data_IF_756808868795
#
_entry.id   IF_756808868795
#
_cell.length_a   1.000
_cell.length_b   1.000
_cell.length_c   1.000
_cell.angle_alpha   90.00
_cell.angle_beta   90.00
_cell.angle_gamma   90.00
#
_symmetry.space_group_name_H-M   'P 1'
#
loop_
_entity.id
_entity.type
_entity.pdbx_description
1 polymer ?
#
# COMPACT_ATOMS: atom_id res chain seq x y z
N UNK A 1 -21.81 -2.58 6.04
CA UNK A 1 -21.06 -1.53 5.90
C UNK A 1 -20.49 -0.16 6.42
N UNK A 2 -19.73 -0.18 7.76
CA UNK A 2 -19.86 0.85 8.39
C UNK A 2 -19.36 2.27 7.44
N UNK A 3 -19.46 3.33 6.90
CA UNK A 3 -19.70 4.49 6.04
C UNK A 3 -18.29 4.83 6.74
N UNK A 4 -17.15 5.20 6.02
CA UNK A 4 -15.52 5.51 6.59
C UNK A 4 -16.21 6.98 6.61
N UNK A 5 -15.90 7.88 8.11
CA UNK A 5 -16.19 9.02 8.49
C UNK A 5 -14.30 9.79 8.00
N UNK A 6 -14.34 11.02 8.12
CA UNK A 6 -13.19 11.79 7.92
C UNK A 6 -12.37 11.80 9.11
N UNK A 7 -13.16 11.80 10.14
CA UNK A 7 -12.48 11.86 11.99
C UNK A 7 -11.82 10.51 12.57
N UNK A 8 -11.75 9.44 11.53
CA UNK A 8 -11.60 7.99 11.94
C UNK A 8 -10.28 8.05 11.23
N UNK A 9 -9.91 8.79 10.19
CA UNK A 9 -8.73 8.74 9.41
C UNK A 9 -7.56 9.93 9.95
N UNK A 10 -6.93 8.97 10.27
CA UNK A 10 -5.33 9.29 11.02
C UNK A 10 -4.48 10.72 10.19
N UNK A 11 -4.38 11.99 10.66
CA UNK A 11 -3.69 13.14 9.95
C UNK A 11 -2.55 12.87 10.53
N UNK A 12 -0.95 12.04 9.95
CA UNK A 12 0.15 12.05 10.51
C UNK A 12 1.19 13.38 9.77
N UNK A 13 0.60 14.84 11.01
CA UNK A 13 0.08 16.20 10.74
C UNK A 13 1.10 16.86 11.90
N UNK A 14 0.70 16.07 13.16
CA UNK A 14 1.32 16.10 14.61
C UNK A 14 2.95 16.20 14.94
N UNK A 15 3.38 17.35 15.46
CA UNK A 15 5.18 17.13 15.81
C UNK A 15 5.85 17.23 14.36
N UNK A 16 4.93 17.71 13.37
CA UNK A 16 5.82 18.09 12.01
C UNK A 16 6.20 19.34 11.43
N UNK A 17 6.79 20.12 11.05
CA UNK A 17 6.95 20.97 10.60
C UNK A 17 6.63 21.49 9.01
N UNK A 18 6.01 22.53 9.18
CA UNK A 18 6.07 22.78 7.69
C UNK A 18 7.54 23.26 6.76
N UNK A 19 8.05 22.74 5.68
CA UNK A 19 9.29 22.31 5.49
C UNK A 19 9.02 23.66 4.29
N UNK A 20 7.82 23.45 3.77
CA UNK A 20 7.62 24.24 2.02
C UNK A 20 6.08 24.56 1.95
N UNK A 21 6.14 25.87 1.77
CA UNK A 21 4.83 26.25 1.43
C UNK A 21 5.13 26.58 -0.57
N UNK A 22 4.15 26.36 -1.09
CA UNK A 22 3.99 26.07 -2.73
C UNK A 22 2.82 26.98 -3.22
N UNK A 23 2.66 28.39 -4.07
CA UNK A 23 1.81 29.11 -4.57
C UNK A 23 1.91 28.52 -5.83
N UNK A 24 0.68 27.94 -6.41
CA UNK A 24 0.14 28.78 -7.89
C UNK A 24 -1.35 28.72 -7.39
N UNK A 25 -2.08 27.72 -8.39
CA UNK A 25 -4.01 27.82 -8.01
C UNK A 25 -4.16 27.65 -6.68
N UNK A 26 -3.04 26.89 -6.11
CA UNK A 26 -3.89 26.72 -4.39
C UNK A 26 -2.30 26.94 -3.45
N UNK A 27 -2.44 26.89 -2.31
CA UNK A 27 -1.71 27.15 -1.22
C UNK A 27 -1.44 25.77 -0.98
N UNK A 28 -0.08 24.93 -1.12
CA UNK A 28 0.70 23.74 -0.58
C UNK A 28 1.00 23.91 0.72
N UNK A 29 1.61 23.32 1.58
CA UNK A 29 1.89 22.77 2.70
C UNK A 29 2.83 21.77 2.69
N UNK A 30 3.70 21.27 2.35
CA UNK A 30 4.84 20.42 2.59
C UNK A 30 5.42 19.94 3.66
N UNK A 31 4.87 19.15 4.78
CA UNK A 31 5.36 18.53 5.96
C UNK A 31 7.08 18.08 5.89
N UNK A 32 7.39 18.24 7.15
CA UNK A 32 9.06 17.10 7.85
C UNK A 32 8.80 15.92 7.27
N UNK A 33 7.72 15.21 7.47
CA UNK A 33 7.89 13.83 7.34
C UNK A 33 7.28 13.45 5.82
N UNK A 34 6.62 14.65 4.66
CA UNK A 34 6.21 14.29 3.55
C UNK A 34 5.09 14.34 3.27
N UNK A 35 4.23 14.47 4.22
CA UNK A 35 2.91 15.20 4.41
C UNK A 35 2.81 16.03 3.20
N UNK A 36 1.41 16.31 2.67
CA UNK A 36 0.93 17.34 2.09
C UNK A 36 -0.54 17.56 2.53
N UNK A 37 -0.53 18.90 2.61
CA UNK A 37 -2.00 19.66 2.52
C UNK A 37 -2.15 20.50 1.44
N UNK A 38 -3.01 20.68 1.06
CA UNK A 38 -3.23 21.52 -0.47
C UNK A 38 -4.49 22.36 -0.12
N UNK A 39 -4.94 23.35 -0.37
CA UNK A 39 -5.81 24.52 0.34
C UNK A 39 -6.47 25.51 -1.38
N UNK A 40 -7.51 24.78 -2.04
CA UNK A 40 -7.65 25.35 -3.14
C UNK A 40 -8.92 26.43 -3.09
N UNK A 41 -9.31 25.97 -2.24
CA UNK A 41 -10.19 27.70 -1.10
C UNK A 41 -10.04 28.42 -0.31
N UNK A 42 -11.40 29.39 -0.45
CA UNK A 42 -10.45 30.26 0.90
C UNK A 42 -10.71 29.13 1.77
N UNK A 43 -9.48 29.90 2.76
CA UNK A 43 -9.51 29.51 4.05
C UNK A 43 -9.29 30.33 5.38
N UNK A 44 -9.24 30.04 6.67
CA UNK A 44 -9.21 30.70 7.64
C UNK A 44 -8.07 30.75 8.43
N UNK A 45 -7.42 31.79 8.82
CA UNK A 45 -6.04 31.61 9.38
C UNK A 45 -6.08 32.87 10.40
N UNK A 46 -5.71 32.24 11.90
CA UNK A 46 -5.65 33.31 12.83
C UNK A 46 -5.03 32.87 14.34
N UNK A 47 -5.21 33.26 15.52
CA UNK A 47 -4.97 33.16 16.52
C UNK A 47 -6.17 32.79 17.43
N UNK A 48 -7.23 33.19 16.99
CA UNK A 48 -8.41 33.30 17.49
C UNK A 48 -9.51 33.10 16.23
N UNK A 49 -11.15 32.72 16.29
CA UNK A 49 -11.99 32.79 15.15
C UNK A 49 -11.87 34.74 14.96
N UNK A 50 -12.37 35.45 15.77
CA UNK A 50 -12.46 36.97 15.60
C UNK A 50 -11.45 37.65 14.55
N UNK A 51 -10.20 37.28 14.71
CA UNK A 51 -9.01 37.94 14.09
C UNK A 51 -8.81 36.69 13.26
N UNK A 52 -9.17 35.76 12.81
CA UNK A 52 -9.06 34.91 11.70
C UNK A 52 -8.46 35.74 10.02
N UNK A 53 -7.78 35.87 9.18
CA UNK A 53 -8.01 36.14 8.09
C UNK A 53 -8.38 35.36 7.53
N UNK A 54 -9.47 35.60 6.07
CA UNK A 54 -9.75 34.57 5.31
C UNK A 54 -8.97 35.18 3.91
N UNK A 55 -8.52 33.76 3.87
CA UNK A 55 -6.80 33.54 2.60
C UNK A 55 -8.10 32.94 1.49
N UNK A 56 -7.77 33.84 0.21
CA UNK A 56 -8.09 33.06 -1.09
C UNK A 56 -6.74 32.65 -1.72
N UNK A 57 -6.48 31.46 -1.89
CA UNK A 57 -5.54 30.90 -3.20
C UNK A 57 -6.10 31.37 -4.33
N UNK A 58 -6.72 31.78 -5.25
CA UNK A 58 -7.54 32.27 -6.37
C UNK A 58 -7.00 33.77 -6.56
N UNK A 59 -7.70 34.44 -5.36
CA UNK A 59 -7.99 35.50 -5.29
C UNK A 59 -6.17 36.35 -5.37
N UNK A 60 -6.13 37.62 -4.86
CA UNK A 60 -5.45 38.42 -5.02
C UNK A 60 -3.84 38.25 -4.47
N UNK A 61 -2.79 37.85 -4.74
CA UNK A 61 -1.51 37.08 -4.46
C UNK A 61 -0.88 37.68 -3.22
N UNK A 62 -0.91 39.07 -3.16
CA UNK A 62 -0.84 39.86 -1.69
C UNK A 62 -1.36 39.21 -0.46
N UNK A 63 -2.75 38.95 -0.50
CA UNK A 63 -3.07 38.65 0.76
C UNK A 63 -3.08 36.91 0.98
N UNK A 64 -1.97 36.44 0.27
CA UNK A 64 -1.65 35.12 0.92
C UNK A 64 -0.32 34.98 1.56
N UNK A 65 0.73 36.10 1.62
CA UNK A 65 1.46 36.99 2.90
C UNK A 65 1.44 36.32 4.16
N UNK A 66 0.22 36.57 4.92
CA UNK A 66 -0.02 36.22 5.71
C UNK A 66 0.02 34.56 6.36
N UNK A 67 -0.13 33.42 5.30
CA UNK A 67 0.44 32.09 5.06
C UNK A 67 1.73 31.75 5.22
N UNK A 68 2.57 32.67 4.88
CA UNK A 68 3.99 32.53 4.54
C UNK A 68 4.54 31.98 5.86
N UNK A 69 3.71 33.04 7.03
CA UNK A 69 4.17 33.15 8.49
C UNK A 69 4.64 31.45 9.20
N UNK A 70 3.43 30.38 8.32
CA UNK A 70 3.25 29.08 8.77
C UNK A 70 4.72 28.23 8.68
N UNK A 71 5.50 28.43 7.50
CA UNK A 71 6.81 27.84 7.39
C UNK A 71 7.86 27.85 8.59
N UNK A 72 8.53 26.90 9.02
CA UNK A 72 8.84 26.13 9.97
C UNK A 72 8.52 26.29 11.45
N UNK A 73 7.03 26.21 11.08
CA UNK A 73 6.08 25.94 12.52
C UNK A 73 5.52 24.54 12.20
N UNK A 74 5.91 23.96 13.51
CA UNK A 74 5.07 23.12 14.40
C UNK A 74 3.73 22.84 14.53
N UNK A 75 3.20 21.92 13.70
CA UNK A 75 1.75 21.48 13.95
C UNK A 75 2.19 21.16 15.24
N UNK A 76 0.60 21.69 16.24
CA UNK A 76 0.47 21.10 17.56
C UNK A 76 -0.49 20.54 17.85
N UNK A 77 -1.96 20.10 16.90
CA UNK A 77 -2.93 19.50 16.24
C UNK A 77 -3.09 19.99 14.92
N UNK A 78 -3.65 18.78 14.57
CA UNK A 78 -4.24 18.83 13.46
C UNK A 78 -5.72 16.99 13.26
N UNK A 79 -7.04 18.15 12.75
CA UNK A 79 -7.93 17.13 12.96
C UNK A 79 -9.18 17.50 11.52
N UNK A 80 -9.56 16.29 10.91
CA UNK A 80 -10.60 16.79 9.96
C UNK A 80 -12.03 16.34 11.03
N UNK A 81 -13.22 17.18 11.10
CA UNK A 81 -14.41 16.57 11.38
C UNK A 81 -15.25 17.67 10.68
N UNK A 82 -16.02 16.13 9.87
CA UNK A 82 -17.18 16.64 8.91
C UNK A 82 -16.83 17.10 7.75
N UNK A 83 -16.93 18.20 7.17
CA UNK A 83 -16.06 18.77 5.80
C UNK A 83 -14.83 19.58 6.28
N UNK A 84 -14.77 19.94 7.57
CA UNK A 84 -13.93 20.58 7.90
C UNK A 84 -12.45 20.49 8.45
N UNK A 85 -11.70 20.62 7.96
CA UNK A 85 -9.75 20.33 8.38
C UNK A 85 -9.51 21.57 9.19
N UNK A 86 -9.07 21.16 10.49
CA UNK A 86 -8.39 22.26 11.20
C UNK A 86 -7.33 21.94 11.76
N UNK A 87 -6.33 22.92 11.56
CA UNK A 87 -4.77 22.81 11.96
C UNK A 87 -4.51 23.34 12.94
N UNK A 88 -3.75 23.56 14.16
CA UNK A 88 -2.99 24.60 14.77
C UNK A 88 -1.64 24.52 15.22
N UNK A 89 -0.56 25.55 15.10
CA UNK A 89 0.80 25.84 15.02
C UNK A 89 1.22 26.44 16.37
N UNK A 90 2.65 25.57 16.46
CA UNK A 90 3.16 26.13 17.71
C UNK A 90 3.38 27.79 18.10
N UNK A 91 2.99 28.52 16.98
CA UNK A 91 2.71 30.11 17.48
C UNK A 91 1.33 30.65 17.67
N UNK A 92 0.75 29.26 17.91
CA UNK A 92 -0.62 29.26 18.47
C UNK A 92 -1.67 29.95 17.19
N UNK A 93 -1.39 29.78 15.77
CA UNK A 93 -2.21 30.07 15.03
C UNK A 93 -2.89 28.91 14.73
N UNK A 94 -4.10 29.36 13.82
CA UNK A 94 -4.99 28.25 13.48
C UNK A 94 -5.17 28.19 12.30
N UNK A 95 -5.34 27.14 11.33
CA UNK A 95 -5.65 27.14 10.12
C UNK A 95 -7.07 26.35 9.92
N UNK A 96 -8.20 26.63 9.33
CA UNK A 96 -9.43 25.74 9.36
C UNK A 96 -10.12 26.35 7.80
N UNK A 97 -10.00 24.91 7.08
CA UNK A 97 -10.66 24.95 5.55
C UNK A 97 -11.92 24.39 5.69
N UNK A 98 -12.92 25.07 5.53
CA UNK A 98 -14.36 23.91 5.35
C UNK A 98 -14.12 23.47 3.76
N UNK A 99 -15.98 22.92 3.46
CA UNK A 99 -16.07 22.58 2.35
C UNK A 99 -16.49 23.97 1.15
N UNK A 100 -16.44 23.81 0.08
CA UNK A 100 -16.83 24.82 -0.92
C UNK A 100 -18.27 24.11 -1.65
N UNK A 101 -19.29 24.72 -1.91
CA UNK A 101 -20.58 24.20 -2.82
C UNK A 101 -20.31 23.87 -4.12
N UNK A 102 -18.92 24.40 -5.06
CA UNK A 102 -18.69 23.79 -6.13
C UNK A 102 -16.92 23.64 -6.77
N UNK A 103 -16.24 23.46 -5.85
CA UNK A 103 -14.78 23.20 -5.74
C UNK A 103 -14.68 22.20 -4.72
N UNK A 104 -13.39 21.29 -4.81
CA UNK A 104 -12.58 20.50 -4.43
C UNK A 104 -12.12 21.71 -3.10
N UNK A 105 -11.74 21.43 -2.01
CA UNK A 105 -11.70 22.56 -1.03
C UNK A 105 -10.46 22.78 -0.36
N UNK A 106 -9.85 21.75 0.49
CA UNK A 106 -8.74 21.08 0.59
C UNK A 106 -8.49 19.54 0.70
N UNK A 107 -7.03 19.09 0.56
CA UNK A 107 -6.75 17.88 0.69
C UNK A 107 -5.32 17.34 1.15
N UNK A 108 -5.49 16.17 1.84
CA UNK A 108 -4.47 15.67 2.95
C UNK A 108 -4.14 14.43 2.06
N UNK A 109 -3.02 14.61 1.78
CA UNK A 109 -2.08 13.36 0.81
C UNK A 109 -0.91 13.24 2.51
N UNK A 110 -1.13 11.88 3.13
CA UNK A 110 -0.49 11.19 3.97
C UNK A 110 1.30 11.28 3.51
N UNK A 111 2.15 10.91 4.07
CA UNK A 111 3.47 10.20 3.93
C UNK A 111 3.59 8.97 3.23
N UNK A 112 2.76 8.12 3.59
CA UNK A 112 2.84 6.90 3.23
C UNK A 112 3.14 6.46 2.00
N UNK A 113 3.48 5.37 1.38
CA UNK A 113 3.26 4.48 0.12
C UNK A 113 2.62 3.81 -0.50
N UNK A 114 1.81 3.67 -0.68
CA UNK A 114 0.90 4.35 -1.22
C UNK A 114 0.10 5.28 -0.46
N UNK A 115 -0.15 7.21 -0.38
CA UNK A 115 -0.37 7.28 0.93
C UNK A 115 -1.96 7.40 1.05
N UNK A 116 -2.19 7.68 2.53
CA UNK A 116 -3.39 7.90 2.73
C UNK A 116 -4.02 9.18 2.17
N UNK A 117 -5.25 9.22 1.55
CA UNK A 117 -5.39 10.43 0.74
C UNK A 117 -7.08 10.89 0.86
N UNK A 118 -7.26 12.18 1.49
CA UNK A 118 -8.17 13.20 1.46
C UNK A 118 -9.05 14.12 0.99
N UNK A 119 -9.85 13.81 0.26
CA UNK A 119 -9.84 14.98 -0.73
C UNK A 119 -11.81 15.52 -0.52
N UNK A 120 -11.47 16.60 -0.47
CA UNK A 120 -12.76 17.29 0.24
C UNK A 120 -13.38 17.54 -1.31
N UNK A 121 -14.48 17.09 -1.47
CA UNK A 121 -15.20 16.58 -2.88
C UNK A 121 -16.50 18.83 -2.39
N UNK A 122 -16.64 19.37 -4.14
CA UNK A 122 -17.64 19.46 -3.88
C UNK A 122 -19.21 19.43 -3.21
N UNK A 123 -19.41 20.28 -1.84
CA UNK A 123 -20.84 20.32 -1.50
C UNK A 123 -20.76 19.91 0.29
N UNK A 124 -19.27 19.25 0.09
CA UNK A 124 -18.62 19.17 1.30
C UNK A 124 -18.97 16.93 1.82
N UNK A 125 -18.43 16.12 0.59
CA UNK A 125 -18.61 15.46 1.00
C UNK A 125 -17.06 15.15 1.09
N UNK A 126 -16.46 13.76 1.63
CA UNK A 126 -15.09 13.28 1.39
C UNK A 126 -15.31 11.96 0.66
N UNK A 127 -13.94 11.97 -0.29
CA UNK A 127 -13.35 11.00 -0.60
C UNK A 127 -12.25 10.65 0.24
N UNK A 128 -11.94 9.22 0.02
CA UNK A 128 -11.23 8.96 1.30
C UNK A 128 -10.73 7.51 0.76
N UNK A 129 -9.07 7.37 0.26
CA UNK A 129 -8.24 6.20 0.01
C UNK A 129 -7.54 6.35 1.39
N UNK A 130 -7.22 4.98 1.68
CA UNK A 130 -6.35 4.89 3.14
C UNK A 130 -5.50 4.45 2.53
N UNK A 131 -4.34 4.40 3.00
CA UNK A 131 -2.64 3.82 2.80
C UNK A 131 -2.93 2.76 3.68
N UNK A 132 -3.47 1.44 2.95
CA UNK A 132 -3.48 0.03 3.40
C UNK A 132 -1.62 -0.27 3.50
N UNK A 133 -1.18 -0.15 4.92
CA UNK A 133 -0.11 -1.17 4.63
C UNK A 133 -0.44 -2.32 4.19
N UNK A 134 0.17 -2.54 2.67
CA UNK A 134 0.05 -3.84 2.28
C UNK A 134 0.96 -4.55 3.63
N UNK A 135 -0.14 -5.17 4.60
CA UNK A 135 0.85 -5.79 5.28
C UNK A 135 2.02 -6.88 5.13
N UNK A 136 2.85 -7.00 5.21
CA UNK A 136 4.06 -7.66 4.90
C UNK A 136 3.31 -9.06 4.61
N UNK A 137 2.39 -9.52 6.09
CA UNK A 137 1.42 -10.74 5.94
C UNK A 137 0.43 -11.24 4.71
N UNK A 138 0.25 -10.03 4.37
CA UNK A 138 -0.51 -10.68 2.83
C UNK A 138 0.29 -11.28 1.86
N UNK A 139 1.61 -10.62 1.70
CA UNK A 139 2.10 -11.61 0.99
C UNK A 139 2.79 -12.71 1.25
N UNK A 140 3.03 -12.58 2.84
CA UNK A 140 3.78 -14.16 3.10
C UNK A 140 2.82 -14.62 3.67
N UNK A 141 1.71 -14.70 3.97
CA UNK A 141 0.22 -15.78 3.76
C UNK A 141 0.37 -16.28 2.45
N UNK A 142 0.00 -15.59 1.74
CA UNK A 142 -0.59 -15.72 -0.20
C UNK A 142 1.41 -16.99 -0.12
N UNK A 143 2.48 -16.63 0.04
CA UNK A 143 3.31 -17.62 -0.53
C UNK A 143 3.38 -18.80 0.81
N UNK A 144 2.78 -18.69 2.24
CA UNK A 144 3.08 -20.04 2.59
C UNK A 144 1.61 -20.54 2.06
N UNK A 145 0.44 -20.27 1.89
CA UNK A 145 -0.91 -20.66 1.07
C UNK A 145 -0.25 -21.86 -0.38
N UNK A 146 0.89 -20.91 -0.85
CA UNK A 146 0.51 -21.40 -2.10
C UNK A 146 2.15 -22.61 -1.83
N UNK A 147 3.01 -22.21 -0.69
CA UNK A 147 4.23 -23.44 -0.68
C UNK A 147 3.48 -24.57 -0.04
N UNK A 148 2.36 -24.40 0.79
CA UNK A 148 1.56 -25.59 1.51
C UNK A 148 0.85 -26.53 0.45
N UNK A 149 0.48 -25.89 -0.63
CA UNK A 149 -0.55 -26.54 -2.06
C UNK A 149 0.41 -26.81 -2.84
N UNK A 150 2.20 -26.53 -3.21
CA UNK A 150 2.96 -26.97 -3.38
C UNK A 150 3.32 -28.06 -2.93
N UNK A 151 3.51 -28.34 -1.61
CA UNK A 151 3.75 -29.34 -1.03
C UNK A 151 3.08 -30.68 -0.83
N UNK A 152 1.69 -30.26 -1.19
CA UNK A 152 0.61 -31.08 -1.60
C UNK A 152 1.13 -32.16 -2.44
N UNK A 153 1.77 -31.62 -3.55
CA UNK A 153 2.13 -32.55 -4.53
C UNK A 153 3.18 -33.17 -4.57
N UNK A 154 3.97 -33.09 -3.27
CA UNK A 154 4.96 -33.86 -3.24
C UNK A 154 4.43 -35.23 -2.42
N UNK A 155 5.47 -36.26 -2.40
CA UNK A 155 5.17 -37.90 -1.50
C UNK A 155 6.10 -36.76 -0.09
N UNK A 156 4.65 -37.58 0.62
CA UNK A 156 5.01 -36.98 1.40
C UNK A 156 5.64 -37.49 3.21
N UNK A 157 6.36 -38.37 2.59
CA UNK A 157 7.70 -39.39 3.53
C UNK A 157 8.47 -38.31 3.24
N UNK A 158 9.14 -36.65 3.14
CA UNK A 158 10.42 -36.18 3.05
C UNK A 158 9.96 -34.63 2.92
N UNK A 159 8.21 -34.13 3.07
CA UNK A 159 8.06 -32.88 3.41
C UNK A 159 8.02 -32.61 4.58
N UNK A 160 8.24 -33.25 5.74
CA UNK A 160 8.09 -32.46 7.22
C UNK A 160 8.43 -31.46 7.32
N UNK A 161 9.99 -31.30 7.22
CA UNK A 161 10.82 -30.12 7.34
C UNK A 161 10.49 -29.13 6.48
N UNK A 162 10.10 -29.36 4.91
CA UNK A 162 9.76 -28.10 4.02
C UNK A 162 8.07 -27.45 4.41
N UNK A 163 7.25 -28.55 5.34
CA UNK A 163 6.27 -28.12 5.63
C UNK A 163 6.11 -26.89 6.90
N UNK A 164 7.27 -27.11 7.99
CA UNK A 164 7.31 -26.35 9.12
C UNK A 164 8.61 -25.05 8.41
N UNK A 165 9.08 -24.64 7.43
CA UNK A 165 9.27 -23.93 6.68
C UNK A 165 8.84 -23.62 6.01
N UNK A 166 7.62 -23.26 5.40
CA UNK A 166 6.32 -22.91 4.87
C UNK A 166 5.78 -22.14 6.11
N UNK A 167 5.43 -23.08 7.48
CA UNK A 167 4.57 -22.16 8.59
C UNK A 167 5.47 -21.12 8.84
N UNK A 168 6.91 -21.05 8.90
CA UNK A 168 7.85 -20.12 9.14
C UNK A 168 8.24 -19.08 8.38
N UNK A 169 7.43 -18.89 7.07
CA UNK A 169 7.49 -17.52 6.57
C UNK A 169 6.95 -16.68 7.01
N UNK A 170 7.97 -15.55 7.43
CA UNK A 170 7.92 -14.07 7.75
C UNK A 170 7.98 -12.90 6.95
N UNK A 171 8.55 -12.80 6.10
CA UNK A 171 8.66 -11.89 4.68
C UNK A 171 8.68 -12.77 3.67
N UNK A 172 8.42 -12.17 2.44
CA UNK A 172 8.66 -12.18 1.21
C UNK A 172 9.21 -10.91 0.52
N UNK A 173 10.27 -10.74 -0.49
CA UNK A 173 10.87 -10.43 -0.89
C UNK A 173 10.84 -9.96 -2.33
N UNK A 174 10.00 -9.61 -3.40
CA UNK A 174 10.11 -9.63 -5.00
C UNK A 174 11.76 -8.90 -5.53
N UNK A 175 12.34 -9.98 -5.69
CA UNK A 175 13.76 -9.73 -5.84
C UNK A 175 14.12 -9.50 -8.04
N UNK A 176 13.09 -9.87 -8.39
CA UNK A 176 13.26 -10.16 -10.15
C UNK A 176 11.23 -9.92 -9.66
N UNK A 177 11.36 -9.85 -11.55
CA UNK A 177 9.72 -9.77 -12.12
C UNK A 177 9.40 -11.26 -11.45
N UNK A 178 8.50 -11.49 -11.15
CA UNK A 178 8.01 -12.75 -10.56
C UNK A 178 8.61 -13.73 -9.93
N UNK A 179 9.31 -13.53 -8.67
CA UNK A 179 10.38 -13.86 -8.17
C UNK A 179 10.37 -13.23 -6.85
N UNK A 180 9.98 -14.19 -5.68
CA UNK A 180 9.93 -13.74 -4.22
C UNK A 180 10.51 -14.86 -3.52
N UNK A 181 11.66 -13.99 -2.74
CA UNK A 181 13.00 -14.53 -1.79
C UNK A 181 11.90 -14.24 -0.69
N UNK A 182 12.27 -15.64 -0.05
CA UNK A 182 11.36 -16.05 1.42
C UNK A 182 11.73 -16.22 1.98
N UNK A 183 11.97 -15.21 2.90
CA UNK A 183 12.86 -14.78 4.70
C UNK A 183 11.52 -15.94 5.93
N UNK A 184 12.31 -16.77 5.76
CA UNK A 184 12.21 -17.92 7.22
C UNK A 184 12.64 -17.57 8.69
N UNK A 185 11.61 -17.98 9.67
CA UNK A 185 12.46 -17.89 10.83
C UNK A 185 13.26 -19.54 11.10
N UNK A 186 13.80 -19.37 11.85
CA UNK A 186 14.73 -20.55 12.40
C UNK A 186 14.32 -21.92 12.18
N UNK A 187 14.13 -22.69 11.88
CA UNK A 187 13.77 -23.67 11.12
C UNK A 187 14.59 -24.42 10.82
N UNK A 188 14.70 -26.43 10.90
CA UNK A 188 15.45 -27.43 10.49
C UNK A 188 15.83 -27.20 8.84
N UNK A 189 16.88 -27.31 9.06
CA UNK A 189 16.89 -27.93 6.65
C UNK A 189 16.35 -29.47 6.35
N UNK A 190 15.81 -29.07 5.39
CA UNK A 190 15.25 -30.35 4.96
C UNK A 190 16.11 -31.21 4.04
N UNK A 191 16.66 -32.34 3.87
CA UNK A 191 17.57 -32.97 2.65
C UNK A 191 16.87 -32.89 1.30
N UNK A 192 16.73 -31.53 0.41
CA UNK A 192 16.39 -31.47 -0.49
C UNK A 192 18.10 -31.13 -1.61
N UNK A 193 18.26 -31.27 -2.38
CA UNK A 193 19.52 -30.81 -3.14
C UNK A 193 18.90 -29.10 -3.76
N UNK A 194 19.85 -28.42 -3.84
CA UNK A 194 19.90 -27.08 -4.31
C UNK A 194 19.29 -27.28 -5.66
N UNK A 195 18.19 -26.15 -5.80
CA UNK A 195 17.51 -26.04 -7.03
C UNK A 195 15.71 -26.11 -7.07
N UNK A 196 15.15 -26.37 -8.22
CA UNK A 196 13.93 -26.27 -8.32
C UNK A 196 13.31 -27.78 -7.71
N UNK A 197 12.50 -27.58 -6.86
CA UNK A 197 11.58 -28.68 -6.12
C UNK A 197 11.22 -29.49 -6.71
N UNK A 198 10.76 -30.84 -7.08
CA UNK A 198 10.49 -31.38 -7.79
C UNK A 198 9.00 -31.55 -8.35
N UNK A 199 7.97 -30.73 -7.62
CA UNK A 199 6.36 -30.50 -7.60
C UNK A 199 6.17 -30.02 -8.35
N UNK A 200 4.33 -30.46 -8.83
CA UNK A 200 3.63 -29.63 -10.63
C UNK A 200 2.68 -28.96 -9.92
N UNK A 201 2.66 -27.89 -9.87
CA UNK A 201 1.31 -26.47 -9.22
C UNK A 201 1.59 -25.52 -10.25
N UNK A 202 0.42 -25.75 -10.93
CA UNK A 202 -0.27 -24.81 -11.77
C UNK A 202 -0.84 -23.85 -11.58
N UNK A 203 -0.55 -22.81 -12.22
CA UNK A 203 -1.97 -21.64 -11.76
C UNK A 203 -2.74 -20.81 -13.14
N UNK A 204 -3.90 -20.64 -12.85
CA UNK A 204 -4.83 -19.70 -13.57
C UNK A 204 -4.87 -18.36 -13.59
N UNK A 205 -5.27 -17.36 -14.06
CA UNK A 205 -5.48 -15.60 -14.12
C UNK A 205 -6.91 -15.46 -13.91
N UNK A 206 -7.89 -14.23 -13.74
CA UNK A 206 -8.68 -14.01 -14.73
C UNK A 206 -8.66 -14.21 -16.20
N UNK A 207 -7.98 -14.06 -16.88
CA UNK A 207 -7.93 -13.85 -18.17
C UNK A 207 -7.36 -15.32 -19.27
N UNK A 208 -6.84 -16.44 -17.80
CA UNK A 208 -6.44 -17.26 -19.05
C UNK A 208 -6.88 -18.45 -18.15
N UNK A 209 -7.28 -19.72 -18.56
CA UNK A 209 -7.34 -20.97 -17.53
C UNK A 209 -6.26 -21.80 -17.10
N UNK A 210 -5.59 -21.52 -17.74
CA UNK A 210 -3.92 -21.78 -17.59
C UNK A 210 -2.65 -20.75 -18.05
N UNK A 211 -2.28 -20.47 -17.05
CA UNK A 211 -1.92 -18.70 -16.89
C UNK A 211 0.31 -19.20 -16.81
N UNK A 212 0.32 -20.13 -16.18
CA UNK A 212 1.63 -20.61 -15.56
C UNK A 212 1.75 -21.65 -14.99
N UNK A 213 3.29 -22.32 -14.19
CA UNK A 213 3.11 -22.45 -12.89
C UNK A 213 4.10 -22.58 -12.16
N UNK A 214 3.87 -22.65 -10.97
CA UNK A 214 4.80 -22.82 -9.24
C UNK A 214 5.69 -23.00 -9.97
N UNK A 215 7.03 -22.68 -9.56
CA UNK A 215 8.77 -23.22 -8.63
C UNK A 215 8.59 -22.52 -7.51
N UNK A 216 9.16 -24.02 -6.61
CA UNK A 216 9.53 -23.59 -5.68
C UNK A 216 11.19 -23.80 -5.67
N UNK A 217 12.19 -22.87 -5.15
CA UNK A 217 13.45 -23.56 -5.32
C UNK A 217 13.99 -23.30 -3.75
N UNK A 218 15.37 -24.13 -4.17
CA UNK A 218 16.02 -24.39 -2.34
C UNK A 218 17.58 -24.18 -2.31
N UNK A 219 17.98 -23.77 -1.08
CA UNK A 219 19.39 -23.52 -1.18
C UNK A 219 19.61 -23.61 0.09
N UNK A 220 20.79 -24.59 0.01
CA UNK A 220 21.12 -25.14 1.88
C UNK A 220 20.38 -25.95 2.68
N UNK A 221 19.16 -26.51 1.82
CA UNK A 221 18.40 -27.22 2.70
C UNK A 221 16.99 -26.35 3.28
N UNK A 222 17.49 -25.75 2.54
CA UNK A 222 16.19 -24.45 2.96
C UNK A 222 15.55 -23.83 1.75
N UNK A 223 13.75 -23.32 1.76
CA UNK A 223 13.28 -22.90 0.75
C UNK A 223 13.69 -21.07 0.33
N UNK A 224 14.63 -21.27 -0.58
CA UNK A 224 15.50 -19.58 -0.94
C UNK A 224 13.92 -18.97 -1.41
N UNK A 225 13.40 -19.15 -2.48
CA UNK A 225 12.36 -18.25 -3.49
C UNK A 225 11.32 -19.35 -3.77
N UNK A 226 10.21 -18.62 -4.45
CA UNK A 226 8.82 -18.86 -5.04
C UNK A 226 9.21 -18.11 -6.37
N UNK A 227 8.86 -18.85 -7.55
CA UNK A 227 9.07 -18.25 -8.93
C UNK A 227 7.89 -18.88 -9.69
N UNK A 228 7.29 -17.43 -10.38
CA UNK A 228 5.69 -17.88 -11.38
C UNK A 228 6.36 -17.81 -12.58
N UNK A 229 7.16 -18.64 -13.69
CA UNK A 229 6.99 -18.20 -14.86
C UNK A 229 5.43 -18.56 -15.77
N UNK A 230 5.45 -18.47 -16.90
CA UNK A 230 3.88 -17.80 -16.82
C UNK A 230 4.08 -18.48 -18.58
N UNK A 231 3.27 -18.70 -19.33
CA UNK A 231 2.94 -19.75 -20.54
C UNK A 231 2.05 -18.39 -21.62
N UNK A 232 2.07 -17.65 -20.80
CA UNK A 232 0.87 -16.14 -21.53
C UNK A 232 1.84 -15.32 -21.97
N UNK A 233 1.22 -14.57 -23.05
CA UNK A 233 1.45 -13.30 -23.36
C UNK A 233 1.97 -11.96 -22.35
N UNK A 234 0.91 -12.15 -21.32
CA UNK A 234 0.55 -11.31 -20.51
C UNK A 234 1.38 -11.94 -19.25
N UNK A 235 2.50 -11.45 -18.61
CA UNK A 235 2.94 -11.32 -17.20
C UNK A 235 1.82 -11.11 -16.43
N UNK A 236 1.71 -12.15 -15.12
CA UNK A 236 0.81 -12.04 -13.99
C UNK A 236 0.90 -10.70 -12.96
N UNK A 237 -0.20 -10.12 -12.57
CA UNK A 237 -0.02 -8.63 -12.25
C UNK A 237 0.31 -9.18 -10.50
N UNK A 238 0.58 -10.89 -9.96
CA UNK A 238 0.38 -11.07 -8.55
C UNK A 238 0.67 -12.24 -8.09
N UNK A 239 1.10 -12.54 -7.49
CA UNK A 239 1.06 -13.76 -6.58
C UNK A 239 -0.34 -14.70 -6.73
N UNK A 240 -0.85 -15.52 -6.95
CA UNK A 240 -2.24 -16.56 -7.05
C UNK A 240 -2.45 -16.53 -5.99
N UNK A 241 -4.23 -16.15 -5.97
CA UNK A 241 -5.35 -16.61 -4.93
C UNK A 241 -4.90 -18.39 -4.84
N UNK A 242 -5.14 -18.84 -3.87
CA UNK A 242 -5.54 -20.06 -3.29
C UNK A 242 -6.91 -20.86 -4.36
N UNK A 243 -7.52 -20.11 -4.70
CA UNK A 243 -8.64 -20.80 -6.24
C UNK A 243 -8.33 -20.58 -7.11
N UNK A 244 -6.57 -19.84 -7.16
CA UNK A 244 -6.69 -19.36 -9.03
C UNK A 244 -5.59 -20.78 -9.01
N UNK A 245 -4.69 -21.79 -7.71
CA UNK A 245 -4.09 -22.75 -8.00
C UNK A 245 -4.88 -24.39 -8.72
N UNK A 246 -4.14 -24.35 -9.68
CA UNK A 246 -4.70 -25.92 -10.02
C UNK A 246 -3.94 -27.13 -9.69
N UNK A 247 -4.73 -27.99 -8.44
CA UNK A 247 -3.75 -28.99 -8.22
C UNK A 247 -4.91 -30.08 -8.88
N UNK A 248 -4.33 -30.34 -9.86
CA UNK A 248 -4.17 -31.45 -10.72
C UNK A 248 -3.01 -32.52 -11.06
N UNK A 249 -3.11 -33.78 -10.91
CA UNK A 249 -1.75 -34.40 -11.61
C UNK A 249 -2.09 -34.46 -13.17
N UNK A 250 -1.26 -34.21 -14.02
CA UNK A 250 -1.14 -34.39 -15.26
C UNK A 250 -1.45 -35.52 -15.23
N UNK A 251 -2.23 -36.52 -15.02
CA UNK A 251 -2.40 -37.70 -16.17
C UNK A 251 -1.94 -37.75 -17.49
N UNK A 252 -0.23 -38.01 -17.44
CA UNK A 252 0.13 -38.20 -19.11
C UNK A 252 -0.36 -38.82 -19.79
N UNK A 253 -1.10 -38.43 -20.50
CA UNK A 253 -1.47 -38.57 -21.60
C UNK A 253 -0.09 -38.81 -22.73
N UNK A 254 -0.23 -40.57 -22.86
CA UNK A 254 -0.08 -41.45 -23.62
C UNK A 254 0.77 -41.03 -24.96
N UNK A 255 2.45 -41.32 -24.94
CA UNK A 255 3.22 -40.54 -26.14
C UNK A 255 2.27 -40.93 -27.44
N UNK A 256 2.17 -39.67 -28.11
CA UNK A 256 2.36 -40.21 -29.44
C UNK A 256 3.47 -39.53 -30.35
N UNK A 257 4.17 -40.19 -30.38
CA UNK A 257 5.91 -39.73 -31.22
C UNK A 257 5.08 -39.19 -32.69
N UNK A 258 5.33 -38.38 -33.00
CA UNK A 258 5.69 -37.70 -34.48
C UNK A 258 6.76 -38.32 -35.10
N UNK A 259 6.79 -39.19 -35.66
CA UNK A 259 7.59 -39.69 -37.05
C UNK A 259 8.66 -38.48 -37.69
#
# INVERSE_FOLDING_TARGET
>A
MNELVVEDVPLLLVGETVDTIWVDHALRLLLSNGATVILECPFSLGRSPDAATMIDPEGDKSGLAPALRLHTLEVTAARATGSTLTMTFSDGSRLTAGPHPEFESWHYVGPETPPTMIVMMPGGGPAIWLHHEQTEQEPAERVRSLLLAYLDTLPARRTAELRQQAEAVRAVRETAPRIWDVVLAETPRADFPDGPLPGSLAYRTDQAPLAGEVLVWMLDGRIDSVELPWFTTEMPAGLPRPEQLIRTAIEGDGGHGVR
#
